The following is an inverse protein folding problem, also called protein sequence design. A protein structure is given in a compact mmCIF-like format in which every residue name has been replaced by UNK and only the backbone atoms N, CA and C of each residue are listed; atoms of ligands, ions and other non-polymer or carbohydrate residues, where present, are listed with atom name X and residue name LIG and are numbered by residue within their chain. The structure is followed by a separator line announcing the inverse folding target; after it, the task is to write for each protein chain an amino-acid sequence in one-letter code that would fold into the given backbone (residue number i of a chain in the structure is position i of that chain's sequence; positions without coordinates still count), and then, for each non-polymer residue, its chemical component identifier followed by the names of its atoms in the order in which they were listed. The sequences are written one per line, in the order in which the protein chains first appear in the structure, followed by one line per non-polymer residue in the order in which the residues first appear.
data_IF_463680301887
#
_entry.id   IF_463680301887
#
_cell.length_a   1.000
_cell.length_b   1.000
_cell.length_c   1.000
_cell.angle_alpha   90.00
_cell.angle_beta   90.00
_cell.angle_gamma   90.00
#
_symmetry.space_group_name_H-M   'P 1'
#
loop_
_entity.id
_entity.type
_entity.pdbx_description
1 polymer ?
#
# COMPACT_ATOMS: atom_id res chain seq x y z
N UNK A 1 0.16 -17.79 -34.20
CA UNK A 1 1.18 -18.83 -34.46
C UNK A 1 2.18 -17.61 -33.88
N UNK A 2 3.30 -18.40 -33.00
CA UNK A 2 4.00 -19.46 -32.79
C UNK A 2 4.38 -19.29 -30.39
N UNK A 3 3.38 -20.15 -29.64
CA UNK A 3 4.11 -19.92 -28.73
C UNK A 3 4.97 -21.00 -28.22
N UNK A 4 5.22 -21.56 -29.46
CA UNK A 4 6.39 -23.10 -29.25
C UNK A 4 5.73 -23.99 -28.73
N UNK A 5 4.11 -24.18 -29.17
CA UNK A 5 3.11 -25.53 -28.95
C UNK A 5 2.90 -25.66 -29.97
N UNK A 6 3.51 -27.22 -30.01
CA UNK A 6 2.81 -28.05 -31.15
C UNK A 6 1.39 -29.28 -30.74
N UNK A 7 0.34 -29.12 -31.73
CA UNK A 7 -0.44 -29.77 -31.14
C UNK A 7 -0.67 -31.31 -32.47
N UNK A 8 -1.38 -32.23 -31.72
CA UNK A 8 -1.86 -32.92 -32.67
C UNK A 8 -3.36 -33.59 -32.63
N UNK A 9 -3.97 -32.91 -33.11
CA UNK A 9 -5.79 -33.45 -33.26
C UNK A 9 -6.44 -34.52 -33.84
N UNK A 10 -5.87 -34.67 -34.66
CA UNK A 10 -6.15 -36.05 -36.10
C UNK A 10 -6.35 -37.44 -35.10
N UNK A 11 -6.48 -37.52 -33.88
CA UNK A 11 -6.49 -38.69 -32.59
C UNK A 11 -7.50 -38.69 -31.66
N UNK A 12 -7.91 -39.59 -30.90
CA UNK A 12 -9.07 -39.91 -30.36
C UNK A 12 -8.85 -39.06 -29.12
N UNK A 13 -7.46 -39.00 -28.76
CA UNK A 13 -7.28 -37.71 -27.59
C UNK A 13 -6.16 -36.58 -27.97
N UNK A 14 -6.75 -35.45 -27.64
CA UNK A 14 -6.06 -34.24 -28.35
C UNK A 14 -4.39 -34.60 -27.65
N UNK A 15 -3.76 -34.21 -28.09
CA UNK A 15 -2.28 -34.21 -27.39
C UNK A 15 -1.48 -32.97 -28.27
N UNK A 16 -0.48 -32.45 -26.77
CA UNK A 16 0.09 -30.88 -26.59
C UNK A 16 1.55 -31.25 -26.63
N UNK A 17 2.27 -30.75 -27.44
CA UNK A 17 3.98 -30.84 -26.87
C UNK A 17 4.43 -29.52 -26.85
N UNK A 18 4.67 -28.98 -25.44
CA UNK A 18 5.55 -27.60 -25.25
C UNK A 18 6.75 -27.55 -25.94
N UNK A 19 7.47 -26.06 -25.94
CA UNK A 19 8.74 -25.72 -26.04
C UNK A 19 9.79 -26.65 -24.81
N UNK A 20 10.83 -27.61 -25.29
CA UNK A 20 11.36 -28.27 -24.32
C UNK A 20 11.26 -29.48 -23.89
N UNK A 21 9.77 -30.06 -24.12
CA UNK A 21 9.79 -31.28 -24.25
C UNK A 21 9.84 -32.49 -25.47
N UNK A 22 10.69 -33.36 -24.79
CA UNK A 22 10.79 -34.70 -26.18
C UNK A 22 8.74 -35.37 -26.43
N UNK A 23 8.46 -35.54 -25.68
CA UNK A 23 7.10 -36.11 -25.92
C UNK A 23 5.95 -35.03 -26.26
N UNK A 24 5.00 -35.98 -26.52
CA UNK A 24 3.93 -35.75 -26.37
C UNK A 24 2.96 -35.54 -25.36
N UNK A 25 2.71 -34.72 -24.63
CA UNK A 25 1.31 -35.53 -23.08
C UNK A 25 -0.08 -34.93 -23.80
N UNK A 26 -1.17 -36.24 -23.87
CA UNK A 26 -2.56 -36.13 -23.73
C UNK A 26 -2.96 -35.08 -23.01
N UNK A 27 -4.10 -34.58 -23.00
CA UNK A 27 -4.91 -33.37 -22.39
C UNK A 27 -5.67 -34.10 -21.35
N UNK A 28 -6.09 -36.06 -21.69
CA UNK A 28 -6.52 -36.29 -20.25
C UNK A 28 -6.02 -36.70 -19.19
N UNK A 29 -4.39 -36.75 -19.65
CA UNK A 29 -4.09 -37.04 -18.46
C UNK A 29 -2.94 -36.02 -17.44
N UNK A 30 -3.41 -34.63 -17.96
CA UNK A 30 -3.25 -33.88 -16.69
C UNK A 30 -4.13 -33.38 -15.65
N UNK A 31 -5.23 -33.98 -15.81
CA UNK A 31 -6.47 -34.05 -14.96
C UNK A 31 -7.91 -33.61 -15.38
N UNK A 32 -8.55 -33.60 -14.63
CA UNK A 32 -9.88 -33.91 -15.29
C UNK A 32 -10.60 -32.77 -16.10
N UNK A 33 -9.98 -30.91 -14.99
CA UNK A 33 -10.20 -29.85 -15.68
C UNK A 33 -9.34 -29.82 -17.20
N UNK A 34 -8.35 -30.42 -17.60
CA UNK A 34 -8.42 -30.54 -19.08
C UNK A 34 -8.25 -31.85 -20.07
N UNK A 35 -9.79 -32.34 -19.61
CA UNK A 35 -10.37 -33.06 -20.61
C UNK A 35 -10.86 -31.83 -21.79
N UNK A 36 -11.62 -32.40 -23.28
CA UNK A 36 -11.04 -31.43 -24.28
C UNK A 36 -12.49 -30.69 -24.48
N UNK A 37 -13.60 -31.42 -23.57
CA UNK A 37 -15.02 -30.65 -23.49
C UNK A 37 -15.10 -29.59 -22.44
N UNK A 38 -14.28 -29.69 -21.17
CA UNK A 38 -13.45 -28.86 -20.24
C UNK A 38 -13.18 -27.79 -20.37
N UNK A 39 -12.23 -27.82 -21.67
CA UNK A 39 -11.28 -26.43 -21.79
C UNK A 39 -12.21 -26.39 -23.33
N UNK A 40 -12.96 -26.80 -23.84
CA UNK A 40 -13.93 -26.37 -24.50
C UNK A 40 -14.96 -25.51 -23.93
N UNK A 41 -15.49 -26.00 -22.42
CA UNK A 41 -16.65 -25.12 -22.13
C UNK A 41 -15.52 -24.28 -21.47
N UNK A 42 -15.00 -24.34 -21.01
CA UNK A 42 -13.67 -22.70 -20.19
C UNK A 42 -13.71 -21.85 -21.74
N UNK A 43 -13.48 -22.28 -22.98
CA UNK A 43 -13.35 -21.15 -23.86
C UNK A 43 -14.88 -20.50 -24.51
N UNK A 44 -15.55 -20.95 -24.50
CA UNK A 44 -17.34 -20.96 -24.75
C UNK A 44 -17.72 -20.17 -23.32
N UNK A 45 -17.24 -20.30 -22.16
CA UNK A 45 -17.97 -19.34 -21.03
C UNK A 45 -17.40 -18.16 -20.91
N UNK A 46 -17.88 -16.82 -21.32
CA UNK A 46 -17.41 -15.97 -21.37
C UNK A 46 -16.34 -15.23 -20.35
N UNK A 47 -15.01 -14.93 -20.20
CA UNK A 47 -14.01 -15.08 -18.89
C UNK A 47 -14.16 -13.42 -18.66
N UNK A 48 -14.49 -13.72 -17.49
CA UNK A 48 -15.24 -12.40 -16.94
C UNK A 48 -16.33 -12.05 -17.22
N UNK A 49 -17.46 -12.13 -16.35
CA UNK A 49 -18.96 -11.44 -16.18
C UNK A 49 -17.96 -10.22 -15.41
N UNK A 50 -17.52 -8.99 -15.82
CA UNK A 50 -17.61 -7.97 -14.93
C UNK A 50 -18.85 -7.69 -14.52
N UNK A 51 -19.27 -7.73 -13.20
CA UNK A 51 -20.07 -6.97 -12.66
C UNK A 51 -19.74 -5.69 -13.27
N UNK A 52 -19.90 -5.33 -14.67
CA UNK A 52 -20.36 -3.83 -14.43
C UNK A 52 -21.37 -4.03 -14.10
N UNK A 53 -21.27 -2.73 -12.80
CA UNK A 53 -22.48 -2.03 -12.38
C UNK A 53 -22.76 -1.00 -13.07
N UNK A 54 -23.86 -1.15 -14.20
CA UNK A 54 -24.46 -0.18 -15.02
C UNK A 54 -24.16 0.47 -14.77
N UNK A 55 -23.51 1.70 -15.69
CA UNK A 55 -23.36 3.14 -15.10
C UNK A 55 -24.94 3.72 -14.74
N UNK A 56 -24.95 3.81 -13.70
CA UNK A 56 -26.25 4.44 -12.99
C UNK A 56 -26.30 5.74 -14.04
N UNK A 57 -27.61 6.42 -14.23
CA UNK A 57 -27.40 7.40 -15.85
C UNK A 57 -27.48 8.45 -14.70
N UNK A 58 -27.05 9.01 -13.89
CA UNK A 58 -27.31 9.96 -13.31
C UNK A 58 -27.71 11.08 -14.22
N UNK A 59 -29.00 11.02 -13.78
CA UNK A 59 -29.79 12.45 -14.47
C UNK A 59 -29.20 13.41 -14.10
N UNK A 60 -28.52 14.82 -14.85
CA UNK A 60 -28.38 16.10 -14.59
C UNK A 60 -29.31 16.63 -14.26
N UNK A 61 -29.08 16.95 -12.68
CA UNK A 61 -30.61 17.68 -11.80
C UNK A 61 -30.66 18.71 -12.37
N UNK A 62 -31.45 19.17 -12.39
CA UNK A 62 -32.25 20.91 -12.57
C UNK A 62 -31.64 21.28 -12.23
N UNK A 63 -30.64 23.01 -12.55
CA UNK A 63 -29.71 23.94 -11.56
C UNK A 63 -31.62 24.19 -10.87
N UNK A 64 -31.39 24.81 -9.92
CA UNK A 64 -32.33 25.44 -9.02
C UNK A 64 -32.06 27.13 -9.66
N UNK A 65 -32.72 28.34 -9.71
CA UNK A 65 -32.69 29.37 -10.87
C UNK A 65 -33.81 30.07 -10.30
N UNK A 66 -33.60 31.70 -10.50
CA UNK A 66 -34.40 32.64 -9.93
C UNK A 66 -34.67 32.18 -8.26
N UNK A 67 -36.09 32.72 -7.40
CA UNK A 67 -36.05 32.48 -6.43
C UNK A 67 -35.84 31.49 -5.63
N UNK A 68 -36.08 30.39 -6.46
CA UNK A 68 -35.28 28.83 -5.75
C UNK A 68 -34.15 29.32 -5.48
N UNK A 69 -33.45 29.51 -6.13
CA UNK A 69 -31.77 29.85 -5.64
C UNK A 69 -31.56 30.51 -4.59
N UNK A 70 -32.48 31.73 -4.08
CA UNK A 70 -32.38 32.32 -3.24
C UNK A 70 -32.83 31.93 -2.10
N UNK A 71 -33.81 31.23 -1.92
CA UNK A 71 -34.36 30.42 -0.67
C UNK A 71 -33.46 29.41 -0.27
N UNK A 72 -32.89 28.42 -1.38
CA UNK A 72 -31.75 27.78 -0.77
C UNK A 72 -30.57 28.15 -0.93
N UNK A 73 -30.00 29.00 -1.02
CA UNK A 73 -28.95 29.79 -0.70
C UNK A 73 -29.48 30.42 0.97
N UNK A 74 -30.37 31.14 1.18
CA UNK A 74 -30.77 31.50 2.69
C UNK A 74 -30.79 30.52 3.53
N UNK A 75 -30.84 29.25 3.35
CA UNK A 75 -31.53 28.47 3.90
C UNK A 75 -29.69 27.53 4.42
N UNK A 76 -29.10 27.50 3.62
CA UNK A 76 -27.42 27.41 3.82
C UNK A 76 -26.80 28.66 4.84
N UNK A 77 -27.61 29.73 4.04
CA UNK A 77 -26.42 30.76 5.65
C UNK A 77 -26.87 30.57 6.37
N UNK A 78 -28.46 30.35 6.80
CA UNK A 78 -29.58 30.00 8.14
C UNK A 78 -28.65 28.35 9.26
N UNK A 79 -28.23 27.75 7.95
CA UNK A 79 -27.39 26.42 8.76
C UNK A 79 -28.55 25.31 8.99
N UNK A 80 -29.63 25.47 8.34
CA UNK A 80 -30.51 24.74 8.23
C UNK A 80 -30.26 23.24 7.31
N UNK A 81 -29.41 23.31 6.32
CA UNK A 81 -28.63 22.95 5.34
C UNK A 81 -27.76 22.38 5.55
N UNK A 82 -26.98 21.09 5.64
CA UNK A 82 -25.79 21.09 6.18
C UNK A 82 -24.54 21.41 4.92
N UNK A 83 -23.73 21.98 4.89
CA UNK A 83 -22.50 22.91 3.98
C UNK A 83 -21.42 21.37 3.86
N UNK A 84 -21.28 21.45 2.91
CA UNK A 84 -20.25 20.15 2.11
C UNK A 84 -18.74 20.68 3.00
N UNK A 85 -18.51 20.10 3.74
CA UNK A 85 -17.33 20.56 4.14
C UNK A 85 -16.25 21.11 3.36
N UNK A 86 -14.96 21.72 3.22
CA UNK A 86 -14.19 23.01 2.43
C UNK A 86 -13.18 21.55 2.47
N UNK A 87 -12.81 21.23 1.27
CA UNK A 87 -11.37 20.14 1.19
C UNK A 87 -10.07 20.80 1.66
N UNK A 88 -10.19 20.30 2.46
CA UNK A 88 -8.05 20.66 3.01
C UNK A 88 -7.49 21.46 1.44
N UNK A 89 -6.75 22.17 1.91
CA UNK A 89 -5.82 22.19 0.93
C UNK A 89 -4.55 20.92 1.23
N UNK A 90 -4.02 20.87 -0.35
CA UNK A 90 -3.19 20.02 -0.98
C UNK A 90 -1.95 19.73 0.32
N UNK A 91 -1.93 20.35 0.50
CA UNK A 91 -0.25 20.78 1.39
C UNK A 91 -0.86 19.54 3.31
N UNK A 92 -2.21 19.71 3.45
CA UNK A 92 -2.76 19.55 4.29
C UNK A 92 -3.31 17.75 4.46
N UNK A 93 -3.55 18.29 3.07
CA UNK A 93 -3.91 16.70 3.08
C UNK A 93 -3.05 15.30 2.50
N UNK A 94 -1.54 15.71 2.37
CA UNK A 94 -0.54 14.77 2.53
C UNK A 94 -0.06 14.49 3.84
N UNK A 95 -0.37 15.99 4.87
CA UNK A 95 0.08 15.58 6.17
C UNK A 95 -1.05 14.75 6.99
N UNK A 96 -2.16 15.17 6.47
CA UNK A 96 -3.68 13.86 7.35
C UNK A 96 -3.15 12.45 6.72
N UNK A 97 -2.95 12.29 5.57
CA UNK A 97 -3.06 11.08 5.39
C UNK A 97 -1.57 10.07 5.32
N UNK A 98 -0.64 10.70 6.05
CA UNK A 98 0.74 10.49 7.11
C UNK A 98 0.34 10.40 8.68
N UNK A 99 -0.61 11.12 8.86
CA UNK A 99 -0.76 11.04 10.35
C UNK A 99 -1.42 9.52 11.19
N UNK A 100 -1.73 8.66 10.80
CA UNK A 100 -1.92 7.44 11.41
C UNK A 100 -0.42 6.99 11.47
N UNK A 101 0.51 6.93 10.45
CA UNK A 101 1.76 6.63 10.25
C UNK A 101 2.87 7.27 11.83
N UNK A 102 2.64 8.17 11.51
CA UNK A 102 3.13 9.44 12.67
C UNK A 102 2.65 8.82 13.97
N UNK A 103 1.40 8.63 14.17
CA UNK A 103 0.92 8.11 14.89
C UNK A 103 1.14 7.08 15.78
N UNK A 104 1.79 6.07 14.92
CA UNK A 104 2.40 4.43 15.01
C UNK A 104 3.82 4.59 15.22
N UNK A 105 4.51 6.04 14.73
CA UNK A 105 6.21 5.94 15.59
C UNK A 105 5.87 6.62 16.44
N UNK A 106 4.70 7.71 17.42
CA UNK A 106 5.07 8.24 18.30
C UNK A 106 5.20 7.11 19.35
N UNK A 107 3.67 6.52 19.21
CA UNK A 107 3.36 5.23 20.12
C UNK A 107 4.45 4.58 20.16
N UNK A 108 5.41 4.09 19.22
CA UNK A 108 6.38 2.99 19.19
C UNK A 108 7.30 3.49 20.09
N UNK A 109 7.91 4.76 19.69
CA UNK A 109 8.84 5.23 20.77
C UNK A 109 8.42 5.15 22.33
N UNK A 110 7.59 6.19 22.45
CA UNK A 110 6.57 6.22 23.77
C UNK A 110 6.66 4.73 24.63
N UNK A 111 6.33 3.44 23.57
CA UNK A 111 6.29 2.37 24.77
C UNK A 111 7.62 1.80 24.80
N UNK A 112 8.74 2.26 23.69
CA UNK A 112 10.72 1.91 24.09
C UNK A 112 10.95 3.15 25.22
N UNK A 113 10.61 4.00 25.38
CA UNK A 113 10.84 5.12 25.96
C UNK A 113 12.07 6.03 25.25
N UNK A 114 12.10 5.93 23.57
CA UNK A 114 13.14 6.29 23.03
C UNK A 114 13.11 7.47 23.01
N UNK A 115 13.99 8.29 23.29
CA UNK A 115 13.99 9.94 22.79
C UNK A 115 15.11 10.39 22.27
N UNK A 116 16.42 9.67 22.05
CA UNK A 116 17.53 10.19 20.97
C UNK A 116 17.42 9.49 19.83
N UNK A 117 17.89 9.52 18.58
CA UNK A 117 18.11 8.82 17.33
C UNK A 117 19.37 8.08 17.79
N UNK A 118 20.40 8.42 18.72
CA UNK A 118 21.46 6.99 19.31
C UNK A 118 20.79 5.82 19.71
N UNK A 119 20.10 6.10 20.70
CA UNK A 119 18.87 5.16 21.65
C UNK A 119 18.18 4.35 20.41
N UNK A 120 17.58 4.53 19.27
CA UNK A 120 17.09 4.18 18.78
C UNK A 120 18.23 2.94 18.00
N UNK A 121 19.55 3.33 17.56
CA UNK A 121 20.21 2.54 16.87
C UNK A 121 20.73 1.54 18.31
N UNK A 122 20.58 2.17 19.27
CA UNK A 122 21.10 1.22 20.52
C UNK A 122 20.20 0.54 20.68
N UNK A 123 18.90 -0.14 20.22
CA UNK A 123 17.68 -0.81 20.28
C UNK A 123 17.82 -1.81 19.11
N UNK A 124 17.91 -0.95 18.33
CA UNK A 124 18.47 -1.74 16.76
C UNK A 124 19.34 -3.11 16.82
N UNK A 125 20.66 -3.01 17.50
CA UNK A 125 21.67 -3.57 17.61
C UNK A 125 21.29 -5.33 18.03
N UNK A 126 20.62 -5.20 19.30
CA UNK A 126 20.21 -6.53 19.57
C UNK A 126 18.96 -7.42 18.96
N UNK A 127 18.37 -6.39 18.32
CA UNK A 127 17.48 -7.30 17.15
C UNK A 127 18.13 -7.69 15.63
N UNK A 128 18.95 -6.96 15.89
CA UNK A 128 19.66 -7.97 14.21
C UNK A 128 20.59 -8.76 14.84
N UNK A 129 21.18 -8.62 16.19
CA UNK A 129 21.55 -9.98 16.53
C UNK A 129 21.07 -11.27 16.73
N UNK A 130 19.52 -11.02 17.33
CA UNK A 130 18.49 -12.21 17.31
C UNK A 130 17.86 -12.68 16.01
N UNK A 131 17.59 -11.88 15.15
CA UNK A 131 17.80 -11.81 13.64
C UNK A 131 18.84 -12.76 12.83
N UNK A 132 19.91 -12.44 13.10
CA UNK A 132 21.12 -13.81 12.71
C UNK A 132 21.25 -14.68 13.17
N UNK A 133 20.84 -14.98 14.65
CA UNK A 133 20.40 -16.02 15.51
C UNK A 133 19.55 -16.75 15.01
N UNK A 134 18.66 -16.89 14.34
CA UNK A 134 17.34 -17.30 14.02
C UNK A 134 17.52 -17.63 12.45
N UNK A 135 18.24 -16.58 11.76
CA UNK A 135 18.69 -16.67 10.47
C UNK A 135 19.50 -18.22 10.34
N UNK A 136 20.61 -18.26 11.17
CA UNK A 136 21.24 -19.34 11.48
C UNK A 136 20.56 -20.61 11.82
N UNK A 137 19.60 -20.58 12.79
CA UNK A 137 18.84 -21.66 13.31
C UNK A 137 18.05 -22.20 12.07
N UNK A 138 17.27 -21.50 11.71
CA UNK A 138 16.38 -21.84 10.70
C UNK A 138 17.18 -22.38 9.20
N UNK A 139 18.38 -21.86 9.17
CA UNK A 139 19.63 -22.65 7.94
C UNK A 139 19.80 -24.41 8.54
N UNK A 140 20.15 -24.06 9.65
CA UNK A 140 20.33 -25.51 10.69
C UNK A 140 19.15 -26.59 10.44
N UNK A 141 18.13 -26.14 10.74
CA UNK A 141 16.71 -26.67 10.52
C UNK A 141 16.63 -27.22 9.42
N UNK A 142 17.32 -26.80 8.36
CA UNK A 142 16.68 -27.51 6.60
C UNK A 142 17.90 -28.25 6.47
N UNK A 143 18.89 -28.09 7.15
CA UNK A 143 20.23 -29.26 6.96
C UNK A 143 19.52 -30.71 7.88
N UNK A 144 18.63 -30.69 8.44
CA UNK A 144 18.24 -31.65 9.54
C UNK A 144 17.00 -32.19 9.47
N UNK A 145 16.31 -32.12 8.04
CA UNK A 145 15.08 -32.81 7.14
C UNK A 145 14.18 -33.41 7.71
N UNK A 146 14.78 -33.81 8.94
CA UNK A 146 14.09 -35.74 8.96
C UNK A 146 13.04 -35.93 10.09
N UNK A 147 12.75 -34.53 10.65
CA UNK A 147 11.64 -34.95 11.40
C UNK A 147 10.28 -33.78 11.27
N UNK A 148 8.73 -33.82 11.30
CA UNK A 148 7.96 -33.33 11.54
C UNK A 148 8.01 -32.23 12.64
N UNK A 149 8.87 -32.12 14.02
CA UNK A 149 9.03 -31.39 14.87
C UNK A 149 9.82 -30.14 13.89
N UNK A 150 10.35 -29.95 13.01
CA UNK A 150 10.94 -29.70 12.30
C UNK A 150 10.22 -28.38 11.63
N UNK A 151 8.92 -28.81 11.12
CA UNK A 151 8.49 -27.79 10.55
C UNK A 151 7.71 -27.23 11.43
N UNK A 152 6.74 -27.63 12.28
CA UNK A 152 6.48 -26.57 13.53
C UNK A 152 7.64 -25.27 14.29
N UNK A 153 8.64 -26.06 14.12
CA UNK A 153 9.83 -25.25 15.24
C UNK A 153 10.18 -23.74 13.19
N UNK A 154 10.22 -24.59 12.55
CA UNK A 154 10.16 -23.33 11.33
C UNK A 154 9.19 -22.03 10.97
N UNK A 155 8.10 -22.93 11.40
CA UNK A 155 7.04 -21.57 11.41
C UNK A 155 7.00 -20.72 12.48
N UNK A 156 7.51 -21.26 13.45
CA UNK A 156 7.89 -20.77 14.98
C UNK A 156 8.57 -19.21 14.42
N UNK A 157 9.88 -19.51 13.47
CA UNK A 157 11.02 -18.67 13.52
C UNK A 157 10.73 -18.23 12.45
N UNK A 158 9.84 -18.24 11.42
CA UNK A 158 8.97 -17.44 10.42
C UNK A 158 8.51 -16.63 10.96
N UNK A 159 7.20 -16.50 12.26
CA UNK A 159 6.71 -15.81 12.81
C UNK A 159 7.58 -14.59 13.67
N UNK A 160 8.45 -15.18 14.49
CA UNK A 160 9.72 -14.10 15.42
C UNK A 160 10.07 -13.09 14.43
N UNK A 161 10.60 -13.67 13.11
CA UNK A 161 11.68 -13.25 12.04
C UNK A 161 10.46 -12.33 11.55
N UNK A 162 8.98 -12.07 11.54
CA UNK A 162 8.55 -11.37 10.31
C UNK A 162 8.19 -10.06 12.13
N UNK A 163 8.28 -10.69 13.36
CA UNK A 163 7.70 -9.87 14.12
C UNK A 163 9.44 -8.74 14.70
N UNK A 164 10.43 -9.28 14.74
CA UNK A 164 11.84 -8.87 14.67
C UNK A 164 11.98 -7.45 13.33
N UNK A 165 11.93 -8.06 12.22
CA UNK A 165 11.81 -7.57 11.11
C UNK A 165 11.00 -6.36 10.74
N UNK A 166 9.40 -6.16 11.09
CA UNK A 166 8.56 -5.31 11.46
C UNK A 166 9.53 -4.07 12.51
N UNK A 167 9.61 -4.40 13.52
CA UNK A 167 10.07 -3.39 14.54
C UNK A 167 11.53 -2.87 13.92
N UNK A 168 12.54 -3.90 13.40
CA UNK A 168 13.59 -2.85 12.90
C UNK A 168 13.70 -1.94 11.63
N UNK A 169 12.14 -2.65 11.06
CA UNK A 169 11.98 -1.55 10.06
C UNK A 169 11.20 0.18 10.36
N UNK A 170 10.67 -0.55 11.53
CA UNK A 170 9.22 0.88 11.88
C UNK A 170 11.01 1.42 12.87
N UNK A 171 12.10 1.36 13.29
CA UNK A 171 13.19 2.33 13.74
C UNK A 171 13.97 2.66 12.51
N UNK A 172 14.00 2.29 11.63
CA UNK A 172 14.34 2.90 10.16
C UNK A 172 13.46 3.92 9.63
N UNK A 173 12.06 3.81 9.38
CA UNK A 173 11.18 4.26 9.34
C UNK A 173 11.18 6.08 9.84
N UNK A 174 11.29 5.67 11.43
CA UNK A 174 11.23 6.78 11.95
C UNK A 174 12.76 7.69 12.01
N UNK A 175 13.91 6.94 11.79
CA UNK A 175 14.93 7.67 11.79
C UNK A 175 14.80 8.37 10.34
N UNK A 176 14.50 7.77 9.25
CA UNK A 176 14.27 8.42 7.89
C UNK A 176 13.05 9.79 8.50
N UNK A 177 11.71 9.51 8.52
CA UNK A 177 10.79 10.51 9.07
C UNK A 177 11.57 11.66 9.96
N UNK A 178 12.39 11.12 10.67
CA UNK A 178 12.95 12.55 12.12
C UNK A 178 14.06 13.54 11.15
N UNK A 179 14.54 13.12 10.32
CA UNK A 179 15.58 13.72 9.01
C UNK A 179 13.96 14.65 8.54
N UNK A 180 13.35 14.38 7.81
CA UNK A 180 12.54 14.58 6.73
C UNK A 180 11.59 15.99 7.52
N UNK A 181 11.57 15.70 8.54
CA UNK A 181 10.38 16.67 9.90
C UNK A 181 11.43 17.86 9.73
N UNK A 182 12.79 17.28 10.37
CA UNK A 182 13.68 18.94 10.97
C UNK A 182 13.61 19.78 9.69
N UNK A 183 13.82 18.90 8.54
CA UNK A 183 14.21 19.47 7.47
C UNK A 183 12.75 20.79 6.83
N UNK A 184 11.89 19.77 6.92
CA UNK A 184 10.34 20.58 6.87
C UNK A 184 10.05 21.53 8.14
N UNK A 185 10.27 21.16 9.21
CA UNK A 185 10.14 22.63 10.43
C UNK A 185 11.32 23.83 9.98
N UNK A 186 12.82 23.57 9.53
CA UNK A 186 13.45 24.62 8.91
C UNK A 186 12.86 25.21 7.96
N UNK A 187 12.35 24.72 7.20
CA UNK A 187 11.83 25.60 5.64
C UNK A 187 10.61 26.08 6.08
N UNK A 188 10.07 25.62 6.95
CA UNK A 188 8.89 26.65 7.41
C UNK A 188 9.21 28.30 8.18
N UNK A 189 10.23 27.50 8.69
CA UNK A 189 10.65 28.79 9.60
C UNK A 189 11.27 29.69 8.63
N UNK A 190 12.33 29.03 8.20
CA UNK A 190 12.49 30.33 7.39
C UNK A 190 12.10 30.95 6.02
N UNK A 191 10.22 30.03 5.72
CA UNK A 191 9.81 31.17 5.23
C UNK A 191 8.67 32.24 5.81
N UNK A 192 8.10 31.81 6.95
CA UNK A 192 7.53 32.09 7.83
C UNK A 192 8.69 33.96 8.76
N UNK A 193 9.98 33.59 8.33
CA UNK A 193 10.90 34.54 8.79
C UNK A 193 11.07 35.70 7.58
N UNK A 194 10.93 35.08 6.27
CA UNK A 194 10.82 35.64 4.81
C UNK A 194 9.82 36.67 4.78
N UNK A 195 8.16 36.33 5.30
CA UNK A 195 7.23 36.30 5.17
C UNK A 195 7.42 37.60 6.34
N UNK A 196 7.57 37.62 7.18
CA UNK A 196 7.71 38.53 8.18
C UNK A 196 8.74 40.19 8.24
N UNK A 197 9.61 39.52 6.95
CA UNK A 197 10.55 40.72 6.38
C UNK A 197 9.96 41.85 5.41
N UNK A 198 9.49 40.87 4.44
CA UNK A 198 8.85 41.08 3.28
C UNK A 198 7.48 41.77 3.85
N UNK A 199 6.56 41.53 5.19
CA UNK A 199 5.42 42.38 5.55
C UNK A 199 5.92 44.16 6.45
N UNK A 200 7.52 43.42 6.73
CA UNK A 200 7.55 44.86 7.23
C UNK A 200 8.59 45.55 6.45
N UNK A 201 9.09 45.23 5.01
CA UNK A 201 9.66 46.33 4.17
C UNK A 201 7.65 46.83 3.92
N UNK A 202 6.68 46.18 3.66
CA UNK A 202 5.50 46.83 2.97
C UNK A 202 5.09 48.07 4.08
N UNK A 203 4.57 47.70 4.99
CA UNK A 203 5.04 48.42 6.36
C UNK A 203 5.69 49.73 5.95
N UNK A 204 7.05 49.79 5.98
CA UNK A 204 7.81 51.16 5.84
C UNK A 204 7.69 51.82 4.68
N UNK A 205 6.98 51.17 3.42
CA UNK A 205 7.04 51.86 2.15
C UNK A 205 5.77 52.32 2.14
N UNK A 206 4.72 52.02 3.17
CA UNK A 206 3.33 52.57 3.21
C UNK A 206 3.34 53.85 3.99
N UNK A 207 4.39 53.65 5.31
CA UNK A 207 4.49 55.29 6.14
C UNK A 207 5.82 56.03 5.25
N UNK A 208 6.22 56.20 4.53
CA UNK A 208 6.90 57.08 3.55
C UNK A 208 6.21 57.44 2.62
N UNK A 209 4.83 57.48 1.96
CA UNK A 209 4.04 57.70 1.43
C UNK A 209 3.00 59.02 1.47
#
# INVERSE_FOLDING_TARGET
EKRGYTWKLNRKYVALKALGMERYIRLRSLGKNYSEEEIRGQILQPKVKRIYQKPVQIHPKRKLTGIQALYYSYLYQMGVLPKRPRRSPYAIREDIQKLDQRIEQIEFLMKHDITTREQLATYREPLQKQISELMKERRKLYRNDSEDSGKARLSEINEELKNLRKEVRMTVRIEKHSLEIEERLRKAEEQNQNEKRVEHKEKESQEVR
#
